data_IF_178802341978
#
_entry.id   IF_178802341978
#
_cell.length_a   1.000
_cell.length_b   1.000
_cell.length_c   1.000
_cell.angle_alpha   90.00
_cell.angle_beta   90.00
_cell.angle_gamma   90.00
#
_symmetry.space_group_name_H-M   'P 1'
#
loop_
_entity.id
_entity.type
_entity.pdbx_description
1 polymer ?
#
# COMPACT_ATOMS: atom_id res chain seq x y z
N UNK A 1 4.57 -18.12 -23.59
CA UNK A 1 3.68 -18.21 -22.81
C UNK A 1 3.20 -16.29 -22.63
N UNK A 2 1.55 -16.72 -23.30
CA UNK A 2 0.93 -15.35 -23.47
C UNK A 2 1.14 -14.75 -22.14
N UNK A 3 2.17 -13.79 -22.15
CA UNK A 3 1.86 -12.45 -20.79
C UNK A 3 0.90 -11.61 -20.97
N UNK A 4 -0.70 -12.65 -20.46
CA UNK A 4 -2.05 -11.59 -20.45
C UNK A 4 -1.39 -10.87 -19.39
N UNK A 5 -1.28 -9.63 -19.02
CA UNK A 5 -1.18 -8.16 -18.19
C UNK A 5 -1.80 -8.64 -17.33
N UNK A 6 -1.87 -8.36 -15.97
CA UNK A 6 -3.02 -8.63 -14.88
C UNK A 6 -3.98 -7.43 -15.11
N UNK A 7 -5.30 -7.69 -14.77
CA UNK A 7 -6.37 -7.22 -14.61
C UNK A 7 -6.04 -5.53 -13.62
N UNK A 8 -5.42 -5.66 -12.70
CA UNK A 8 -4.71 -4.56 -12.48
C UNK A 8 -4.64 -3.55 -13.38
N UNK A 9 -3.83 -3.61 -14.76
CA UNK A 9 -3.64 -2.82 -15.49
C UNK A 9 -4.89 -2.07 -16.30
N UNK A 10 -5.74 -3.16 -16.63
CA UNK A 10 -6.57 -2.19 -17.49
C UNK A 10 -7.76 -1.93 -16.84
N UNK A 11 -7.81 -2.72 -15.52
CA UNK A 11 -9.54 -2.34 -14.62
C UNK A 11 -9.17 -1.54 -13.60
N UNK A 12 -7.60 -0.58 -13.37
CA UNK A 12 -7.63 -0.51 -11.59
C UNK A 12 -8.42 0.07 -10.66
N UNK A 13 -10.12 0.38 -11.37
CA UNK A 13 -11.15 0.85 -10.52
C UNK A 13 -11.58 -0.13 -9.67
N UNK A 14 -11.46 -1.46 -9.96
CA UNK A 14 -11.64 -2.42 -9.04
C UNK A 14 -10.85 -2.67 -7.69
N UNK A 15 -9.98 -2.13 -8.02
CA UNK A 15 -8.76 -2.15 -7.18
C UNK A 15 -8.84 -0.42 -5.72
N UNK A 16 -9.37 0.15 -6.65
CA UNK A 16 -9.94 1.41 -5.76
C UNK A 16 -10.43 1.23 -4.59
N UNK A 17 -10.51 1.90 -3.61
CA UNK A 17 -11.10 2.38 -2.50
C UNK A 17 -12.35 2.88 -2.80
N UNK A 18 -13.53 2.69 -2.09
CA UNK A 18 -15.21 3.08 -2.25
C UNK A 18 -15.23 4.53 -2.24
N UNK A 19 -14.47 5.19 -1.81
CA UNK A 19 -14.28 6.37 -1.70
C UNK A 19 -13.83 7.32 -2.70
N UNK A 20 -13.24 6.69 -3.68
CA UNK A 20 -12.77 7.33 -5.24
C UNK A 20 -13.65 6.99 -6.00
N UNK A 21 -14.82 5.89 -6.17
CA UNK A 21 -15.77 5.86 -6.59
C UNK A 21 -17.06 6.64 -6.17
N UNK A 22 -17.16 7.08 -4.85
CA UNK A 22 -17.66 8.64 -4.45
C UNK A 22 -17.47 9.62 -5.41
N UNK A 23 -15.86 9.88 -5.28
CA UNK A 23 -15.64 11.14 -6.00
C UNK A 23 -15.20 11.34 -7.46
N UNK A 24 -15.06 10.36 -7.77
CA UNK A 24 -15.01 10.49 -9.48
C UNK A 24 -16.26 9.50 -10.26
N UNK A 25 -17.21 9.12 -9.93
CA UNK A 25 -17.82 7.73 -9.77
C UNK A 25 -16.94 6.17 -10.51
N UNK A 26 -18.21 5.57 -10.84
CA UNK A 26 -17.59 4.29 -11.18
C UNK A 26 -17.68 4.49 -12.75
N UNK A 27 -16.17 3.95 -13.12
CA UNK A 27 -16.33 3.77 -15.14
C UNK A 27 -16.74 3.01 -15.39
N UNK A 28 -18.19 3.40 -15.79
CA UNK A 28 -18.54 2.80 -17.20
C UNK A 28 -17.56 2.36 -18.28
N UNK A 29 -17.86 1.08 -19.09
CA UNK A 29 -16.54 0.76 -20.00
C UNK A 29 -16.36 2.22 -21.51
N UNK A 30 -15.32 1.97 -21.40
CA UNK A 30 -14.62 3.29 -22.63
C UNK A 30 -15.78 3.72 -23.63
N UNK A 31 -16.44 2.55 -24.43
CA UNK A 31 -17.80 3.10 -24.75
C UNK A 31 -19.19 3.72 -24.85
N UNK A 32 -19.26 4.32 -23.09
CA UNK A 32 -20.08 4.79 -23.04
C UNK A 32 -20.55 6.37 -23.25
N UNK A 33 -19.81 6.76 -23.73
CA UNK A 33 -19.68 8.71 -24.37
C UNK A 33 -18.68 9.41 -23.61
N UNK A 34 -19.09 10.93 -24.38
CA UNK A 34 -18.24 11.82 -23.66
C UNK A 34 -18.16 11.71 -22.26
N UNK A 35 -19.61 11.69 -21.72
CA UNK A 35 -19.39 11.75 -20.01
C UNK A 35 -18.56 10.39 -19.12
N UNK A 36 -18.23 8.92 -19.95
CA UNK A 36 -17.27 8.30 -19.58
C UNK A 36 -15.66 8.66 -19.55
N UNK A 37 -15.45 9.68 -20.75
CA UNK A 37 -14.27 10.33 -20.65
C UNK A 37 -14.11 10.85 -19.78
N UNK A 38 -14.87 11.77 -19.57
CA UNK A 38 -14.62 12.71 -18.55
C UNK A 38 -14.19 11.88 -16.72
N UNK A 39 -15.00 11.15 -16.45
CA UNK A 39 -14.83 10.17 -15.34
C UNK A 39 -13.42 9.86 -15.52
N UNK A 40 -12.93 8.95 -16.79
CA UNK A 40 -11.43 8.53 -17.12
C UNK A 40 -10.79 9.82 -16.82
N UNK A 41 -10.73 10.80 -17.30
CA UNK A 41 -9.84 11.88 -17.40
C UNK A 41 -9.41 12.21 -15.41
N UNK A 42 -10.30 12.52 -14.96
CA UNK A 42 -10.00 12.20 -13.62
C UNK A 42 -9.37 11.05 -12.57
N UNK A 43 -9.81 10.12 -12.90
CA UNK A 43 -8.67 8.91 -12.43
C UNK A 43 -7.48 9.01 -13.00
N UNK A 44 -7.32 9.30 -14.46
CA UNK A 44 -6.61 9.28 -15.08
C UNK A 44 -5.19 10.58 -14.53
N UNK A 45 -6.03 11.86 -14.66
CA UNK A 45 -4.55 13.08 -14.05
C UNK A 45 -4.58 12.52 -12.25
N UNK A 46 -5.60 12.31 -11.30
CA UNK A 46 -5.11 11.87 -10.33
C UNK A 46 -4.53 10.73 -9.48
N UNK A 47 -4.50 9.65 -10.52
CA UNK A 47 -3.13 8.63 -10.19
C UNK A 47 -1.98 8.56 -11.50
N UNK A 48 -1.74 9.68 -12.37
CA UNK A 48 -0.71 9.25 -12.89
C UNK A 48 -0.81 8.05 -14.18
N UNK A 49 -2.05 7.63 -14.68
CA UNK A 49 -2.31 6.75 -15.34
C UNK A 49 -2.22 6.78 -16.62
N UNK A 50 -1.51 7.88 -17.21
CA UNK A 50 -0.97 7.82 -18.97
C UNK A 50 0.12 7.69 -19.20
N UNK A 51 1.14 6.75 -18.13
CA UNK A 51 2.08 6.87 -18.33
C UNK A 51 2.02 5.11 -18.96
N UNK A 52 2.60 5.14 -20.26
CA UNK A 52 3.17 3.36 -20.43
C UNK A 52 3.93 2.47 -19.76
N UNK A 53 3.74 1.63 -19.15
CA UNK A 53 4.17 0.64 -18.59
C UNK A 53 5.57 -0.24 -18.75
N UNK A 54 6.54 0.04 -18.21
CA UNK A 54 8.05 -0.48 -18.07
C UNK A 54 7.58 -1.72 -17.05
N UNK A 55 8.72 -2.83 -17.92
CA UNK A 55 8.58 -4.03 -16.99
C UNK A 55 9.53 -3.80 -15.23
N UNK A 56 8.57 -4.70 -14.16
CA UNK A 56 9.18 -4.17 -12.89
C UNK A 56 11.12 -4.97 -13.05
N UNK A 57 11.74 -3.74 -12.41
CA UNK A 57 13.09 -4.94 -11.87
C UNK A 57 12.79 -5.92 -11.18
N UNK A 58 11.60 -6.76 -11.06
CA UNK A 58 11.52 -7.57 -9.90
C UNK A 58 10.18 -8.28 -10.19
N UNK A 59 10.07 -9.43 -10.90
CA UNK A 59 9.06 -10.36 -11.27
C UNK A 59 7.94 -10.39 -10.31
N UNK A 60 8.66 -10.43 -9.05
CA UNK A 60 7.44 -10.86 -8.11
C UNK A 60 6.56 -9.65 -8.00
N UNK A 61 7.04 -8.50 -8.38
CA UNK A 61 5.89 -7.24 -8.55
C UNK A 61 4.55 -8.12 -9.20
N UNK A 62 4.94 -8.45 -10.32
CA UNK A 62 3.74 -8.67 -11.20
C UNK A 62 3.10 -10.57 -10.76
N UNK A 63 3.41 -10.70 -9.87
CA UNK A 63 2.95 -11.80 -8.96
C UNK A 63 2.12 -11.29 -7.92
N UNK A 64 2.58 -10.38 -7.39
CA UNK A 64 1.83 -9.57 -6.26
C UNK A 64 0.46 -8.85 -6.77
N UNK A 65 0.79 -8.54 -7.87
CA UNK A 65 -0.76 -7.39 -8.55
C UNK A 65 -1.22 -8.73 -9.31
N UNK A 66 -1.00 -10.03 -9.57
CA UNK A 66 -1.76 -10.97 -10.08
C UNK A 66 -3.24 -11.63 -9.09
N UNK A 67 -3.16 -11.14 -7.22
CA UNK A 67 -3.80 -11.47 -6.98
C UNK A 67 -5.00 -10.87 -6.72
N UNK A 68 -6.19 -11.26 -6.10
CA UNK A 68 -7.55 -10.41 -6.02
C UNK A 68 -7.31 -9.22 -5.35
N UNK A 69 -7.60 -8.27 -5.41
CA UNK A 69 -7.95 -6.90 -4.79
C UNK A 69 -8.25 -7.57 -3.55
N UNK A 70 -8.79 -8.03 -2.74
CA UNK A 70 -8.91 -8.47 -1.65
C UNK A 70 -8.00 -9.28 -0.60
N UNK A 71 -7.29 -9.95 -1.30
CA UNK A 71 -5.81 -10.64 -1.11
C UNK A 71 -5.00 -9.76 -0.68
N UNK A 72 -4.80 -9.00 -1.99
CA UNK A 72 -3.71 -7.75 -1.66
C UNK A 72 -4.11 -6.89 -0.55
N UNK A 73 -5.38 -6.45 -0.07
CA UNK A 73 -5.87 -5.45 1.25
C UNK A 73 -5.20 -6.18 2.65
N UNK A 74 -5.59 -7.62 2.19
CA UNK A 74 -4.65 -8.47 3.35
C UNK A 74 -3.70 -8.64 3.77
N UNK A 75 -3.03 -9.07 2.38
CA UNK A 75 -1.18 -9.33 2.77
C UNK A 75 -0.86 -7.62 3.05
N UNK A 76 -1.15 -6.54 2.29
CA UNK A 76 -0.81 -4.86 3.04
C UNK A 76 -1.42 -4.85 4.18
N UNK A 77 -2.70 -5.15 5.03
CA UNK A 77 -2.56 -5.42 6.36
C UNK A 77 -1.45 -6.58 7.17
N UNK A 78 -1.24 -7.80 6.88
CA UNK A 78 0.01 -8.28 7.58
C UNK A 78 1.40 -7.47 7.10
N UNK A 79 1.65 -7.02 5.91
CA UNK A 79 2.88 -6.11 6.03
C UNK A 79 2.76 -4.93 7.11
N UNK A 80 1.76 -4.05 7.79
CA UNK A 80 1.58 -3.18 8.09
C UNK A 80 1.65 -3.63 9.61
N UNK A 81 1.33 -5.04 9.77
CA UNK A 81 1.37 -5.42 11.60
C UNK A 81 3.09 -5.57 11.46
N UNK A 82 3.63 -6.26 10.44
CA UNK A 82 4.74 -6.51 10.51
C UNK A 82 5.84 -4.89 10.91
N UNK A 83 5.32 -4.13 10.06
CA UNK A 83 5.55 -2.60 10.08
C UNK A 83 5.89 -2.47 11.90
N UNK A 84 4.88 -2.68 12.53
CA UNK A 84 4.66 -2.69 14.03
C UNK A 84 5.39 -3.08 14.60
N UNK A 85 5.19 -4.41 14.63
CA UNK A 85 5.82 -5.64 15.24
C UNK A 85 7.32 -5.38 15.50
N UNK A 86 7.99 -5.02 14.12
CA UNK A 86 9.42 -4.18 14.04
C UNK A 86 10.12 -2.66 14.08
N UNK A 87 8.69 -2.20 15.02
CA UNK A 87 8.91 -0.91 15.18
C UNK A 87 9.67 -0.75 17.06
N UNK A 88 10.55 -0.39 17.67
CA UNK A 88 11.16 -0.13 18.56
C UNK A 88 9.35 0.24 19.73
N UNK A 89 9.30 -0.58 20.30
CA UNK A 89 8.13 -0.49 21.04
C UNK A 89 6.65 -1.06 20.43
N UNK A 90 6.34 -1.29 19.67
CA UNK A 90 5.81 -1.39 18.52
C UNK A 90 4.51 -2.32 19.28
N UNK A 91 5.45 -3.64 20.31
CA UNK A 91 4.31 -4.34 21.03
C UNK A 91 4.07 -3.95 21.99
N UNK A 92 3.78 -2.75 22.11
CA UNK A 92 3.35 -1.97 23.38
C UNK A 92 2.25 -1.07 22.75
N UNK A 93 2.45 -0.58 21.12
CA UNK A 93 1.54 0.02 20.57
C UNK A 93 0.49 -0.91 20.53
N UNK A 94 0.48 -1.94 19.56
CA UNK A 94 -0.39 -3.02 19.07
C UNK A 94 -1.01 -3.32 20.13
N UNK A 95 -0.97 -3.26 21.20
CA UNK A 95 -1.50 -3.79 22.73
C UNK A 95 -2.41 -2.30 22.88
N UNK A 96 -2.05 -1.26 22.55
CA UNK A 96 -2.50 0.45 23.02
C UNK A 96 -3.81 0.42 21.66
N UNK A 97 -3.63 -0.07 20.59
CA UNK A 97 -4.34 0.42 19.39
C UNK A 97 -5.79 -0.31 19.77
N UNK A 98 -6.31 -0.79 20.87
CA UNK A 98 -7.85 -1.95 20.98
C UNK A 98 -8.54 -0.37 21.62
N UNK A 99 -9.36 -0.40 20.67
CA UNK A 99 -10.64 0.20 21.23
C UNK A 99 -11.86 -0.92 22.07
N UNK A 100 -12.42 -0.44 23.35
CA UNK A 100 -13.44 -1.10 23.44
C UNK A 100 -14.66 -1.98 22.78
N UNK A 101 -14.80 -2.66 22.60
CA UNK A 101 -14.96 -3.86 23.69
C UNK A 101 -13.35 -5.32 22.72
N UNK A 102 -12.48 -4.85 23.09
CA UNK A 102 -11.69 -5.68 23.18
C UNK A 102 -12.16 -6.86 22.15
N UNK A 103 -11.60 -6.85 21.43
CA UNK A 103 -10.95 -8.08 20.33
C UNK A 103 -9.35 -7.82 20.28
N UNK A 104 -8.97 -8.97 21.34
CA UNK A 104 -6.86 -8.67 21.02
C UNK A 104 -6.79 -8.80 19.79
N UNK A 105 -5.33 -7.86 19.44
CA UNK A 105 -5.25 -8.80 17.85
C UNK A 105 -4.95 -9.67 17.25
N UNK A 106 -4.27 -10.46 18.92
CA UNK A 106 -4.27 -12.19 18.70
C UNK A 106 -5.22 -12.92 17.88
N UNK A 107 -6.67 -12.18 17.79
CA UNK A 107 -7.62 -13.11 16.68
C UNK A 107 -7.84 -12.34 15.92
N UNK A 108 -6.82 -11.46 15.12
CA UNK A 108 -6.46 -10.76 14.16
C UNK A 108 -5.99 -11.82 12.73
N UNK A 109 -6.37 -12.81 12.21
CA UNK A 109 -5.52 -13.57 11.05
C UNK A 109 -4.62 -12.73 10.69
N UNK A 110 -4.64 -11.63 10.40
CA UNK A 110 -3.47 -11.02 9.68
C UNK A 110 -2.49 -10.50 10.07
N UNK A 111 -2.60 -10.18 12.00
CA UNK A 111 -1.73 -10.41 13.19
C UNK A 111 -0.97 -11.77 13.08
N UNK A 112 -1.93 -12.49 13.30
CA UNK A 112 -1.07 -13.88 13.61
C UNK A 112 -0.34 -14.29 12.48
N UNK A 113 -0.61 -13.92 11.24
CA UNK A 113 0.14 -14.34 10.13
C UNK A 113 1.47 -13.02 9.81
N UNK A 114 1.12 -12.15 10.27
CA UNK A 114 2.89 -10.96 10.80
C UNK A 114 3.66 -11.44 11.93
N UNK A 115 2.92 -12.24 12.88
CA UNK A 115 3.68 -13.04 13.57
C UNK A 115 4.85 -13.79 13.29
N UNK A 116 4.88 -14.64 12.01
CA UNK A 116 5.32 -15.38 11.67
C UNK A 116 6.80 -14.92 10.43
N UNK A 117 6.39 -13.68 10.56
CA UNK A 117 7.44 -13.21 9.63
C UNK A 117 8.31 -12.01 10.35
N UNK A 118 7.89 -11.51 11.41
CA UNK A 118 8.05 -10.39 12.70
C UNK A 118 9.85 -10.10 12.25
N UNK A 119 10.49 -11.69 12.25
CA UNK A 119 12.00 -11.90 12.62
C UNK A 119 12.40 -11.38 11.08
N UNK A 120 11.71 -11.26 10.30
CA UNK A 120 12.47 -11.01 8.35
C UNK A 120 12.96 -9.49 8.52
N UNK A 121 14.07 -9.17 8.76
CA UNK A 121 14.86 -8.10 8.61
C UNK A 121 14.16 -7.38 6.82
N UNK A 122 12.91 -7.12 6.60
CA UNK A 122 13.00 -6.64 5.84
C UNK A 122 12.53 -4.96 5.38
N UNK A 123 12.55 -4.52 6.43
CA UNK A 123 12.06 -3.16 6.70
C UNK A 123 12.40 -2.45 8.10
N UNK A 124 12.90 -1.10 8.46
CA UNK A 124 13.11 -0.85 9.63
C UNK A 124 11.99 0.10 9.84
N UNK A 125 11.42 0.30 11.00
CA UNK A 125 10.04 1.27 11.71
C UNK A 125 10.68 1.75 12.58
N UNK A 126 9.75 2.85 13.17
CA UNK A 126 9.38 3.48 14.41
C UNK A 126 8.81 4.42 14.61
N UNK A 127 7.98 3.92 16.04
CA UNK A 127 6.33 4.51 16.24
C UNK A 127 6.59 5.80 16.53
N UNK A 128 6.01 7.11 15.68
CA UNK A 128 5.70 8.04 15.82
C UNK A 128 4.41 8.58 16.59
N UNK A 129 4.73 9.01 17.91
CA UNK A 129 3.61 9.36 19.06
C UNK A 129 2.79 10.84 18.39
N UNK A 130 1.88 9.40 17.84
CA UNK A 130 0.63 10.81 16.82
C UNK A 130 -0.08 11.08 18.38
N UNK A 131 -0.54 12.55 18.37
CA UNK A 131 -1.60 12.60 19.22
C UNK A 131 -2.79 12.32 18.80
N UNK A 132 -2.95 12.25 17.73
CA UNK A 132 -4.59 11.65 16.92
C UNK A 132 -5.07 10.51 17.93
N UNK A 133 -5.81 10.34 18.35
CA UNK A 133 -6.31 8.91 18.91
C UNK A 133 -7.18 8.16 17.87
N UNK A 134 -7.26 7.94 16.69
CA UNK A 134 -7.14 7.22 15.56
C UNK A 134 -7.04 5.55 15.77
N UNK A 135 -7.84 4.62 15.33
CA UNK A 135 -7.81 3.36 15.58
C UNK A 135 -6.66 3.32 14.93
N UNK A 136 -5.61 2.31 14.67
CA UNK A 136 -4.35 1.89 13.94
C UNK A 136 -5.25 1.29 12.53
N UNK A 137 -4.93 1.65 11.59
CA UNK A 137 -5.35 0.49 10.26
C UNK A 137 -4.50 -0.13 9.66
N UNK A 138 -3.75 -0.98 10.01
CA UNK A 138 -2.73 -1.80 9.60
C UNK A 138 -2.70 -1.87 8.09
N UNK A 139 -4.09 -2.17 7.34
CA UNK A 139 -4.00 -2.35 5.42
C UNK A 139 -3.37 -0.76 5.16
N UNK A 140 -3.88 -0.16 5.75
CA UNK A 140 -3.63 1.70 5.29
C UNK A 140 -2.13 1.59 5.29
N UNK A 141 -1.54 1.19 6.39
CA UNK A 141 -0.33 1.29 7.21
C UNK A 141 0.73 0.79 5.55
N UNK A 142 0.23 -0.73 5.55
CA UNK A 142 1.09 -1.92 4.56
C UNK A 142 1.04 -1.10 3.00
N UNK A 143 -0.11 -0.53 2.78
CA UNK A 143 -0.63 -0.03 0.95
C UNK A 143 0.66 0.92 1.28
N UNK A 144 1.17 2.10 2.12
CA UNK A 144 1.70 3.12 2.18
C UNK A 144 3.23 2.39 1.95
N UNK A 145 3.29 1.46 3.04
CA UNK A 145 4.64 0.53 2.39
C UNK A 145 4.77 0.18 1.15
N UNK A 146 4.03 -0.87 0.73
CA UNK A 146 4.01 -1.08 -0.76
C UNK A 146 3.84 0.30 -1.43
N UNK A 147 3.45 1.19 -1.29
CA UNK A 147 3.74 2.19 -2.30
C UNK A 147 4.67 2.99 -2.44
N UNK A 148 5.65 3.00 -1.55
CA UNK A 148 6.74 3.30 -1.17
C UNK A 148 7.95 2.45 -1.38
N UNK A 149 7.76 1.24 -1.47
CA UNK A 149 8.59 0.26 -1.86
C UNK A 149 8.44 0.54 -3.88
N UNK A 150 7.13 0.73 -4.15
CA UNK A 150 6.80 0.70 -5.62
C UNK A 150 7.68 1.76 -6.09
N UNK A 151 7.52 3.11 -5.48
CA UNK A 151 8.46 4.54 -5.38
C UNK A 151 9.76 4.29 -6.17
N UNK A 152 10.40 3.15 -5.19
CA UNK A 152 11.67 3.01 -5.14
C UNK A 152 12.23 1.81 -6.40
N UNK A 153 11.07 1.07 -6.96
CA UNK A 153 11.54 0.14 -7.59
C UNK A 153 10.35 -0.30 -9.01
N UNK A 154 9.28 0.52 -8.89
CA UNK A 154 8.40 0.29 -9.86
C UNK A 154 7.49 1.70 -10.00
N UNK A 155 8.24 2.86 -10.37
CA UNK A 155 7.19 4.10 -10.24
C UNK A 155 5.44 4.00 -10.83
N UNK A 156 5.68 3.59 -11.65
CA UNK A 156 4.24 3.35 -12.55
C UNK A 156 3.41 2.72 -11.88
N UNK A 157 3.32 1.20 -10.74
CA UNK A 157 2.44 1.30 -10.48
C UNK A 157 2.07 2.01 -8.78
N UNK A 158 3.00 2.97 -8.22
CA UNK A 158 3.03 3.71 -6.92
C UNK A 158 1.33 4.23 -7.26
N UNK A 159 0.91 5.03 -8.20
CA UNK A 159 -0.34 5.37 -8.48
C UNK A 159 -1.29 5.09 -8.33
N UNK A 160 -1.40 3.87 -8.95
CA UNK A 160 -2.17 2.77 -8.44
C UNK A 160 -2.45 2.02 -7.23
N UNK A 161 -1.69 1.38 -6.54
CA UNK A 161 -1.57 1.43 -5.38
C UNK A 161 -1.97 2.72 -4.15
N UNK A 162 -1.72 3.69 -4.94
CA UNK A 162 -2.26 4.80 -4.13
C UNK A 162 -3.89 4.75 -4.03
N UNK A 163 -4.89 4.16 -5.08
CA UNK A 163 -5.92 4.80 -5.34
C UNK A 163 -6.54 3.08 -4.79
N UNK A 164 -6.07 2.31 -3.99
CA UNK A 164 -6.30 1.50 -2.97
C UNK A 164 -6.87 1.67 -1.46
N UNK A 165 -6.50 3.22 -1.36
CA UNK A 165 -6.15 3.97 0.09
C UNK A 165 -7.41 5.07 -0.12
N UNK A 166 -8.15 5.03 0.76
CA UNK A 166 -9.21 6.22 1.41
C UNK A 166 -8.59 7.83 0.72
N UNK A 167 -9.95 8.36 0.27
CA UNK A 167 -8.93 9.99 -0.55
C UNK A 167 -9.26 10.92 0.91
N UNK A 168 -9.53 10.32 2.08
CA UNK A 168 -9.33 11.43 2.99
C UNK A 168 -8.32 11.37 3.90
N UNK A 169 -7.14 10.48 3.23
CA UNK A 169 -6.65 10.08 4.15
C UNK A 169 -5.04 11.34 3.13
N UNK A 170 -5.64 11.65 2.10
CA UNK A 170 -4.29 12.48 1.88
C UNK A 170 -4.87 13.45 1.66
N UNK A 171 -5.59 14.53 2.91
CA UNK A 171 -5.88 15.78 3.07
C UNK A 171 -5.37 15.85 4.52
N UNK A 172 -4.44 14.88 5.17
CA UNK A 172 -3.78 14.64 6.24
C UNK A 172 -2.09 15.00 6.15
N UNK A 173 -1.76 14.55 4.75
CA UNK A 173 -0.98 14.78 3.89
C UNK A 173 -0.41 15.56 3.19
N UNK A 174 0.06 16.42 3.96
CA UNK A 174 0.46 17.92 3.38
C UNK A 174 1.65 17.39 2.55
N UNK A 175 1.69 17.97 1.42
CA UNK A 175 2.81 17.22 0.41
C UNK A 175 4.17 18.53 0.62
N UNK A 176 4.89 18.29 1.48
CA UNK A 176 6.09 18.95 1.73
C UNK A 176 6.39 18.96 0.40
N UNK A 177 6.29 19.64 -0.88
CA UNK A 177 6.94 20.43 -1.74
C UNK A 177 7.24 19.27 -2.71
N UNK A 178 6.77 19.08 -3.49
CA UNK A 178 7.14 18.13 -4.87
C UNK A 178 7.63 19.70 -5.38
N UNK A 179 8.76 19.88 -5.24
CA UNK A 179 9.97 20.84 -5.95
C UNK A 179 9.46 20.91 -7.43
N UNK A 180 8.74 22.15 -7.72
CA UNK A 180 9.17 22.50 -9.52
C UNK A 180 10.11 21.81 -10.07
N UNK A 181 10.30 20.66 -10.90
CA UNK A 181 10.73 20.93 -11.89
C UNK A 181 11.33 22.04 -12.31
N UNK A 182 12.69 22.39 -11.81
CA UNK A 182 13.12 23.89 -12.27
C UNK A 182 14.41 24.57 -11.09
N UNK A 183 15.47 23.73 -11.60
CA UNK A 183 16.91 24.13 -11.16
C UNK A 183 17.17 24.17 -9.65
N UNK A 184 17.93 23.47 -9.58
CA UNK A 184 18.74 23.00 -8.47
C UNK A 184 19.66 21.90 -7.74
N UNK A 185 20.50 21.67 -8.65
CA UNK A 185 21.61 20.99 -7.99
C UNK A 185 22.16 21.34 -6.13
N UNK A 186 21.36 20.53 -5.29
CA UNK A 186 21.92 20.58 -4.02
C UNK A 186 22.12 19.36 -3.69
N UNK A 187 23.51 19.04 -3.60
CA UNK A 187 24.70 17.86 -3.34
C UNK A 187 24.67 18.37 -1.45
N UNK A 188 23.51 17.98 -0.71
CA UNK A 188 23.53 17.80 0.86
C UNK A 188 23.43 15.73 0.82
N UNK A 189 24.88 15.09 1.63
CA UNK A 189 24.65 13.78 1.89
C UNK A 189 23.99 13.23 3.26
N UNK A 190 22.53 14.50 3.60
CA UNK A 190 22.02 13.65 4.22
C UNK A 190 21.43 12.55 4.09
N UNK A 191 20.77 11.76 4.94
CA UNK A 191 20.52 10.73 4.93
C UNK A 191 18.58 11.05 4.50
N UNK A 192 18.41 10.24 4.02
CA UNK A 192 17.01 10.52 3.50
C UNK A 192 15.83 10.69 4.22
N UNK A 193 15.43 11.92 5.14
CA UNK A 193 14.26 12.04 5.63
C UNK A 193 13.44 10.88 5.66
N UNK A 194 12.69 10.49 6.72
CA UNK A 194 12.08 9.34 6.91
C UNK A 194 10.35 9.60 6.83
N UNK A 195 9.85 8.82 6.31
CA UNK A 195 8.72 8.49 5.35
C UNK A 195 7.80 8.51 6.67
N UNK A 196 6.83 9.84 6.56
CA UNK A 196 5.90 9.66 7.92
C UNK A 196 4.51 8.62 7.49
N UNK A 197 3.93 7.42 8.14
CA UNK A 197 2.88 6.95 7.19
C UNK A 197 1.77 6.41 8.74
N UNK A 198 1.32 7.63 9.01
CA UNK A 198 0.39 7.85 10.40
C UNK A 198 0.97 7.85 11.18
N UNK A 199 1.03 6.82 12.36
CA UNK A 199 1.77 6.74 13.65
C UNK A 199 3.33 5.83 13.20
N UNK A 200 3.45 5.69 12.22
CA UNK A 200 4.84 4.59 11.82
C UNK A 200 5.47 5.63 10.81
N UNK A 201 6.61 6.09 11.32
CA UNK A 201 8.25 6.66 10.27
C UNK A 201 8.54 5.38 9.70
N UNK A 202 8.86 5.06 8.49
CA UNK A 202 9.72 4.14 7.79
C UNK A 202 11.15 4.10 7.76
N UNK A 203 12.09 4.15 8.27
CA UNK A 203 13.74 4.31 8.09
C UNK A 203 14.26 3.62 7.00
N UNK A 204 14.20 2.38 6.57
CA UNK A 204 14.43 1.80 5.83
C UNK A 204 13.62 0.75 5.05
N UNK A 205 13.41 0.36 4.03
CA UNK A 205 12.94 -0.95 3.02
C UNK A 205 13.89 -1.75 2.68
N UNK A 206 14.05 -3.06 2.35
CA UNK A 206 14.33 -4.01 1.78
C UNK A 206 13.47 -4.37 0.96
N UNK A 207 13.40 -3.68 -0.29
CA UNK A 207 12.07 -4.38 -1.49
C UNK A 207 12.11 -5.41 -1.57
N UNK A 208 13.26 -6.09 -1.74
CA UNK A 208 13.56 -7.61 -2.44
C UNK A 208 12.41 -8.40 -1.21
N UNK A 209 13.17 -8.20 0.17
CA UNK A 209 12.83 -9.04 1.14
C UNK A 209 11.26 -8.58 2.04
N UNK A 210 11.14 -7.75 1.38
CA UNK A 210 9.41 -7.27 1.02
C UNK A 210 8.48 -7.71 0.67
N UNK A 211 8.72 -7.91 -0.61
CA UNK A 211 8.41 -8.52 -1.84
C UNK A 211 8.29 -10.04 -1.62
N UNK A 212 9.54 -10.86 -0.91
CA UNK A 212 9.51 -12.06 -0.83
C UNK A 212 8.60 -12.60 0.45
N UNK A 213 8.40 -12.15 1.79
CA UNK A 213 7.48 -11.69 2.70
C UNK A 213 6.10 -11.69 2.48
N UNK A 214 5.67 -10.20 1.31
CA UNK A 214 4.48 -10.13 1.04
C UNK A 214 3.68 -11.54 0.14
N UNK A 215 4.75 -12.26 -0.90
CA UNK A 215 4.11 -13.15 -1.51
C UNK A 215 4.23 -14.54 -0.73
N UNK A 216 5.24 -14.74 -0.19
CA UNK A 216 4.83 -15.85 1.24
C UNK A 216 3.53 -15.96 1.60
N UNK A 217 3.04 -14.60 2.44
CA UNK A 217 1.92 -14.39 2.98
C UNK A 217 0.75 -14.34 2.09
N UNK A 218 0.98 -13.78 0.84
CA UNK A 218 -0.39 -13.70 0.21
C UNK A 218 -0.73 -15.20 0.02
N UNK A 219 0.64 -15.80 -0.89
CA UNK A 219 0.26 -17.75 -1.11
C UNK A 219 -0.48 -18.35 0.50
N UNK A 220 -0.29 -18.21 1.65
CA UNK A 220 -0.56 -18.38 2.73
C UNK A 220 -2.17 -18.15 3.27
N UNK A 221 -2.27 -16.86 2.52
CA UNK A 221 -3.58 -17.08 2.77
C UNK A 221 -4.53 -17.42 1.66
N UNK A 222 -4.23 -17.12 0.76
CA UNK A 222 -4.98 -17.77 -0.41
C UNK A 222 -5.34 -19.74 0.09
N UNK A 223 -4.40 -20.09 0.43
CA UNK A 223 -4.59 -21.65 0.81
C UNK A 223 -5.47 -21.32 1.92
N UNK A 224 -5.42 -20.39 2.91
CA UNK A 224 -6.00 -20.38 3.83
C UNK A 224 -7.97 -20.43 3.41
N UNK A 225 -8.14 -19.15 2.58
CA UNK A 225 -9.32 -19.67 1.84
C UNK A 225 -9.89 -20.37 1.08
N UNK A 226 -8.89 -21.20 0.62
CA UNK A 226 -9.31 -22.85 -0.31
C UNK A 226 -9.70 -23.48 0.75
N UNK A 227 -9.21 -23.80 1.76
CA UNK A 227 -9.83 -24.58 2.83
C UNK A 227 -10.88 -24.05 3.51
N UNK A 228 -11.36 -22.76 3.52
CA UNK A 228 -12.52 -22.51 4.25
C UNK A 228 -13.81 -22.57 3.16
N UNK A 229 -13.68 -22.66 2.26
CA UNK A 229 -14.93 -23.00 1.15
C UNK A 229 -14.95 -24.08 0.64
#
# INVERSE_FOLDING_TARGET
MSTAWPRFWFEPWHWADHGWHLRYGVPVAPAAGPAARLVFGGWIGAFGLERGWGAPPDTRWLQLVSFSPALFRELAGVLGWIAVLRASGGWRFARGCEGPPRRWPTHDPLWQCALRYRDVNCLESRIVESRTTSAYDARTAGLRLLQQAAAMQWPDISGRLLMMRSPDERHGEEPSTIARAGGGHSCSGDPPEPVVTGPLAIARIDVGLCLAVALATARRLAATHAAAG
#
